data_IF_087076286267
#
_entry.id   IF_087076286267
#
_cell.length_a   1.000
_cell.length_b   1.000
_cell.length_c   1.000
_cell.angle_alpha   90.00
_cell.angle_beta   90.00
_cell.angle_gamma   90.00
#
_symmetry.space_group_name_H-M   'P 1'
#
loop_
_entity.id
_entity.type
_entity.pdbx_description
1 polymer ?
#
# COMPACT_ATOMS: atom_id res chain seq x y z
N UNK A 1 -10.23 -24.04 -11.42
CA UNK A 1 -10.90 -23.56 -10.11
C UNK A 1 -11.31 -25.04 -9.36
N UNK A 2 -10.83 -25.67 -7.86
CA UNK A 2 -11.67 -26.73 -7.14
C UNK A 2 -13.13 -26.72 -6.93
N UNK A 3 -13.86 -25.43 -6.73
CA UNK A 3 -15.27 -25.62 -6.67
C UNK A 3 -15.52 -23.57 -6.72
N UNK A 4 -17.03 -23.93 -6.62
CA UNK A 4 -17.98 -22.59 -7.03
C UNK A 4 -17.92 -22.13 -5.54
N UNK A 5 -16.69 -21.55 -5.54
CA UNK A 5 -16.20 -20.73 -3.99
C UNK A 5 -16.18 -18.96 -4.24
N UNK A 6 -16.99 -18.25 -3.16
CA UNK A 6 -17.03 -17.02 -3.72
C UNK A 6 -15.67 -16.38 -3.20
N UNK A 7 -14.93 -16.82 -2.04
CA UNK A 7 -13.37 -16.20 -1.06
C UNK A 7 -12.85 -17.74 -1.35
N UNK A 8 -11.36 -17.05 -1.57
CA UNK A 8 -10.34 -18.21 -0.71
C UNK A 8 -10.32 -19.11 0.03
N UNK A 9 -10.86 -18.24 1.51
CA UNK A 9 -10.52 -18.50 2.73
C UNK A 9 -11.63 -19.55 2.99
N UNK A 10 -12.57 -19.66 2.03
CA UNK A 10 -13.78 -21.07 2.06
C UNK A 10 -13.17 -22.03 1.53
N UNK A 11 -12.24 -22.16 0.74
CA UNK A 11 -11.81 -23.81 0.64
C UNK A 11 -11.64 -25.05 1.31
N UNK A 12 -12.00 -25.87 1.62
CA UNK A 12 -11.44 -26.77 2.44
C UNK A 12 -9.90 -26.62 2.36
N UNK A 13 -9.55 -27.11 4.07
CA UNK A 13 -7.58 -26.82 4.22
C UNK A 13 -7.19 -27.80 3.27
N UNK A 14 -7.58 -28.92 3.44
CA UNK A 14 -6.88 -30.05 2.57
C UNK A 14 -6.66 -29.61 0.77
N UNK A 15 -7.56 -28.58 0.23
CA UNK A 15 -7.91 -28.45 -0.92
C UNK A 15 -6.19 -27.25 -0.91
N UNK A 16 -6.41 -26.46 0.27
CA UNK A 16 -5.33 -25.68 -0.27
C UNK A 16 -3.58 -25.78 0.57
N UNK A 17 -3.95 -27.18 1.09
CA UNK A 17 -2.55 -27.96 0.92
C UNK A 17 -2.16 -28.74 -0.26
N UNK A 18 -2.84 -29.16 -1.32
CA UNK A 18 -2.83 -29.67 -2.17
C UNK A 18 -2.49 -28.81 -3.25
N UNK A 19 -3.53 -27.92 -3.27
CA UNK A 19 -2.46 -26.62 -4.21
C UNK A 19 -0.90 -25.87 -3.33
N UNK A 20 -0.67 -26.03 -2.78
CA UNK A 20 0.69 -25.28 -2.11
C UNK A 20 1.46 -26.34 -2.44
N UNK A 21 1.28 -27.89 -2.18
CA UNK A 21 2.33 -28.99 -2.29
C UNK A 21 2.61 -28.91 -4.32
N UNK A 22 1.43 -28.69 -5.14
CA UNK A 22 1.47 -28.79 -6.16
C UNK A 22 2.14 -27.46 -6.92
N UNK A 23 2.52 -26.46 -5.80
CA UNK A 23 3.61 -25.01 -6.17
C UNK A 23 4.87 -25.82 -5.37
N UNK A 24 5.16 -26.39 -4.24
CA UNK A 24 5.90 -27.06 -3.53
C UNK A 24 7.04 -28.18 -4.36
N UNK A 25 5.94 -28.92 -5.32
CA UNK A 25 6.87 -29.82 -6.72
C UNK A 25 7.82 -28.85 -7.64
N UNK A 26 7.45 -27.56 -7.47
CA UNK A 26 8.41 -27.17 -8.70
C UNK A 26 9.08 -26.13 -7.91
N UNK A 27 8.77 -25.78 -6.78
CA UNK A 27 10.16 -24.86 -5.66
C UNK A 27 10.79 -25.48 -4.37
N UNK A 28 12.22 -25.48 -4.47
CA UNK A 28 12.50 -26.19 -3.38
C UNK A 28 13.47 -24.58 -2.40
N UNK A 29 13.35 -25.24 -1.07
CA UNK A 29 13.57 -23.82 -0.37
C UNK A 29 14.57 -24.73 0.77
N UNK A 30 15.60 -23.99 1.08
CA UNK A 30 16.95 -24.29 1.70
C UNK A 30 16.80 -24.85 3.07
N UNK A 31 15.45 -24.00 3.75
CA UNK A 31 14.96 -24.57 5.73
C UNK A 31 14.01 -24.40 5.25
N UNK A 32 13.66 -25.57 6.34
CA UNK A 32 12.23 -25.37 6.57
C UNK A 32 11.64 -24.41 7.42
N UNK A 33 12.52 -23.41 7.62
CA UNK A 33 11.52 -21.61 8.18
C UNK A 33 11.38 -21.18 6.94
N UNK A 34 12.05 -21.24 5.58
CA UNK A 34 12.00 -20.94 4.37
C UNK A 34 10.61 -21.03 3.73
N UNK A 35 10.11 -22.52 3.85
CA UNK A 35 9.38 -23.52 3.46
C UNK A 35 7.85 -22.77 4.59
N UNK A 36 7.96 -22.44 5.60
CA UNK A 36 7.18 -21.82 6.44
C UNK A 36 6.69 -20.65 6.12
N UNK A 37 7.69 -19.87 6.16
CA UNK A 37 8.03 -18.24 5.23
C UNK A 37 7.06 -18.55 3.98
N UNK A 38 7.57 -19.25 2.87
CA UNK A 38 6.60 -19.72 1.77
C UNK A 38 5.54 -19.47 1.69
N UNK A 39 4.99 -20.76 2.71
CA UNK A 39 3.27 -20.75 3.34
C UNK A 39 2.70 -19.81 3.36
N UNK A 40 3.21 -18.94 4.45
CA UNK A 40 2.53 -17.34 4.33
C UNK A 40 2.12 -16.67 3.45
N UNK A 41 3.39 -16.44 2.94
CA UNK A 41 3.21 -15.59 1.64
C UNK A 41 2.14 -16.31 0.44
N UNK A 42 2.53 -17.81 0.19
CA UNK A 42 1.55 -18.22 -0.43
C UNK A 42 -0.29 -18.01 -0.41
N UNK A 43 -0.72 -18.00 1.21
CA UNK A 43 -1.89 -17.86 1.37
C UNK A 43 -2.26 -16.06 1.37
N UNK A 44 -1.40 -15.57 1.86
CA UNK A 44 -1.86 -14.26 1.41
C UNK A 44 -1.69 -14.17 -0.49
N UNK A 45 -0.75 -14.40 -1.05
CA UNK A 45 -1.28 -13.93 -2.27
C UNK A 45 -2.42 -14.75 -2.99
N UNK A 46 -2.27 -16.13 -2.86
CA UNK A 46 -3.33 -16.70 -3.09
C UNK A 46 -4.85 -16.16 -2.68
N UNK A 47 -4.95 -15.51 -1.83
CA UNK A 47 -6.13 -14.57 -1.23
C UNK A 47 -6.31 -13.86 -2.51
N UNK A 48 -5.39 -12.95 -2.22
CA UNK A 48 -5.20 -11.48 -3.24
C UNK A 48 -5.82 -11.87 -4.60
N UNK A 49 -4.91 -13.10 -5.19
CA UNK A 49 -5.27 -13.05 -6.38
C UNK A 49 -6.26 -13.91 -6.84
N UNK A 50 -7.06 -14.97 -6.27
CA UNK A 50 -7.92 -15.20 -6.05
C UNK A 50 -9.30 -14.26 -6.44
N UNK A 51 -9.72 -13.42 -5.39
CA UNK A 51 -10.25 -12.23 -5.69
C UNK A 51 -10.05 -11.64 -6.97
N UNK A 52 -8.63 -10.80 -7.26
CA UNK A 52 -8.84 -10.64 -8.46
C UNK A 52 -9.15 -11.14 -10.03
N UNK A 53 -8.86 -12.79 -9.74
CA UNK A 53 -9.67 -13.18 -10.55
C UNK A 53 -11.44 -13.32 -10.65
N UNK A 54 -11.74 -13.44 -9.98
CA UNK A 54 -13.25 -13.34 -9.89
C UNK A 54 -13.73 -11.71 -10.05
N UNK A 55 -12.75 -10.71 -9.58
CA UNK A 55 -13.24 -9.31 -10.02
C UNK A 55 -12.85 -9.28 -11.38
N UNK A 56 -12.20 -9.63 -12.14
CA UNK A 56 -12.10 -9.53 -13.79
C UNK A 56 -13.09 -10.79 -14.01
N UNK A 57 -13.29 -11.63 -13.83
CA UNK A 57 -14.71 -12.75 -14.42
C UNK A 57 -15.73 -11.89 -14.32
N UNK A 58 -16.09 -11.63 -13.45
CA UNK A 58 -17.12 -10.80 -13.61
C UNK A 58 -17.25 -9.16 -14.11
N UNK A 59 -16.29 -8.64 -14.24
CA UNK A 59 -15.99 -7.63 -15.13
C UNK A 59 -16.01 -8.08 -17.18
N UNK A 60 -15.50 -9.26 -17.45
CA UNK A 60 -15.77 -9.79 -18.21
C UNK A 60 -16.83 -10.21 -18.99
N UNK A 61 -17.57 -11.06 -18.03
CA UNK A 61 -18.34 -11.01 -18.34
C UNK A 61 -19.95 -10.00 -18.23
N UNK A 62 -19.84 -8.72 -17.98
CA UNK A 62 -20.88 -7.85 -17.09
C UNK A 62 -21.01 -7.16 -18.93
N UNK A 63 -19.07 -7.01 -18.68
CA UNK A 63 -19.33 -6.49 -20.43
C UNK A 63 -19.94 -7.56 -21.86
N UNK A 64 -19.52 -8.46 -21.68
CA UNK A 64 -20.02 -9.02 -22.64
C UNK A 64 -21.74 -9.51 -22.85
N UNK A 65 -22.21 -9.90 -21.67
CA UNK A 65 -23.63 -9.66 -21.41
C UNK A 65 -24.44 -8.13 -21.54
N UNK A 66 -23.69 -7.29 -21.07
CA UNK A 66 -24.45 -6.01 -21.02
C UNK A 66 -24.99 -6.06 -20.09
N UNK A 67 -25.05 -6.65 -19.45
CA UNK A 67 -26.07 -6.18 -18.20
C UNK A 67 -25.58 -6.05 -16.74
N UNK A 68 -25.83 -5.30 -15.79
CA UNK A 68 -25.13 -5.16 -14.45
C UNK A 68 -25.87 -6.21 -13.75
N UNK A 69 -27.02 -7.31 -13.57
CA UNK A 69 -27.47 -8.41 -13.39
C UNK A 69 -26.83 -9.68 -13.10
N UNK A 70 -26.35 -10.17 -11.90
CA UNK A 70 -25.50 -11.08 -12.00
C UNK A 70 -25.96 -12.15 -12.71
N UNK A 71 -27.57 -12.38 -12.75
CA UNK A 71 -27.85 -13.89 -13.63
C UNK A 71 -27.38 -13.78 -14.85
N UNK A 72 -27.47 -12.51 -15.64
CA UNK A 72 -27.70 -12.64 -17.10
C UNK A 72 -26.03 -12.56 -17.64
N UNK A 73 -24.98 -12.97 -16.55
CA UNK A 73 -23.96 -13.10 -16.97
C UNK A 73 -23.38 -14.90 -17.14
N UNK A 74 -24.43 -15.64 -16.72
CA UNK A 74 -24.67 -16.73 -17.10
C UNK A 74 -24.12 -17.07 -18.65
N UNK A 75 -22.69 -17.98 -18.92
CA UNK A 75 -22.40 -18.60 -19.77
C UNK A 75 -20.99 -17.28 -20.51
N UNK A 76 -21.05 -16.40 -19.63
CA UNK A 76 -19.97 -15.46 -20.21
C UNK A 76 -18.77 -15.61 -19.47
N UNK A 77 -18.83 -16.58 -18.57
CA UNK A 77 -17.71 -16.92 -17.62
C UNK A 77 -16.10 -16.97 -18.64
N UNK A 78 -14.90 -16.41 -17.88
CA UNK A 78 -14.25 -16.96 -18.55
C UNK A 78 -13.58 -18.21 -18.60
N UNK A 79 -12.47 -18.49 -19.41
CA UNK A 79 -12.18 -20.47 -19.62
C UNK A 79 -11.60 -20.34 -18.66
N UNK A 80 -10.60 -20.12 -17.64
CA UNK A 80 -9.84 -20.52 -16.65
C UNK A 80 -11.27 -20.58 -15.64
N UNK A 81 -12.04 -20.85 -15.45
CA UNK A 81 -13.39 -21.04 -14.72
C UNK A 81 -14.32 -21.73 -15.10
N UNK A 82 -14.49 -23.00 -14.99
CA UNK A 82 -15.35 -23.88 -15.72
C UNK A 82 -16.99 -23.45 -15.34
N UNK A 83 -17.35 -22.88 -16.81
CA UNK A 83 -18.65 -22.64 -16.63
C UNK A 83 -20.12 -22.70 -15.60
N UNK A 84 -20.27 -24.25 -15.11
CA UNK A 84 -21.01 -24.62 -14.35
C UNK A 84 -20.66 -23.98 -12.94
N UNK A 85 -19.34 -23.50 -12.35
CA UNK A 85 -18.76 -23.29 -11.28
C UNK A 85 -19.14 -21.41 -11.48
N UNK A 86 -18.89 -20.59 -12.42
CA UNK A 86 -19.21 -19.42 -12.29
C UNK A 86 -21.17 -19.06 -12.82
N UNK A 87 -21.43 -20.15 -13.45
CA UNK A 87 -23.00 -20.12 -13.23
C UNK A 87 -23.46 -20.14 -12.17
N UNK A 88 -23.12 -21.09 -11.14
CA UNK A 88 -23.47 -21.30 -9.83
C UNK A 88 -22.88 -20.04 -8.84
N UNK A 89 -22.06 -19.58 -9.25
CA UNK A 89 -21.65 -18.23 -8.66
C UNK A 89 -22.42 -17.21 -8.87
N UNK A 90 -22.58 -17.01 -10.37
CA UNK A 90 -24.05 -15.96 -10.63
C UNK A 90 -24.99 -15.69 -9.58
N UNK A 91 -25.45 -17.42 -9.58
CA UNK A 91 -27.01 -17.71 -8.59
C UNK A 91 -26.78 -17.59 -7.05
N UNK A 92 -25.99 -17.96 -6.95
CA UNK A 92 -25.94 -18.60 -5.33
C UNK A 92 -24.98 -17.62 -4.58
N UNK A 93 -24.61 -16.48 -5.32
CA UNK A 93 -23.90 -15.78 -4.29
C UNK A 93 -23.71 -14.05 -5.33
N UNK A 94 -23.70 -14.04 -6.32
CA UNK A 94 -23.66 -12.50 -6.94
C UNK A 94 -25.01 -12.07 -6.65
N UNK A 95 -25.90 -12.68 -7.24
CA UNK A 95 -27.36 -12.37 -7.04
C UNK A 95 -28.19 -12.30 -5.86
N UNK A 96 -27.72 -12.67 -4.84
CA UNK A 96 -28.00 -12.18 -2.99
C UNK A 96 -27.90 -11.07 -3.30
N UNK A 97 -28.55 -10.47 -2.01
CA UNK A 97 -28.87 -9.00 -1.58
C UNK A 97 -27.82 -8.48 -0.82
N UNK A 98 -27.22 -9.64 -0.11
CA UNK A 98 -26.24 -9.24 1.02
C UNK A 98 -24.83 -8.82 0.67
N UNK A 99 -24.43 -9.34 -0.90
CA UNK A 99 -23.43 -9.24 -1.68
C UNK A 99 -23.77 -7.86 -2.59
N UNK A 100 -25.23 -7.58 -3.09
CA UNK A 100 -25.57 -6.66 -3.63
C UNK A 100 -25.28 -5.23 -2.72
N UNK A 101 -25.72 -5.40 -1.61
CA UNK A 101 -25.49 -4.42 -0.31
C UNK A 101 -24.40 -3.65 0.20
N UNK A 102 -23.08 -5.30 0.06
CA UNK A 102 -21.73 -5.18 0.05
C UNK A 102 -21.03 -4.39 -0.42
N UNK A 103 -21.29 -4.35 -2.15
CA UNK A 103 -21.04 -3.73 -3.14
C UNK A 103 -21.58 -2.67 -3.01
N UNK A 104 -22.65 -1.74 -2.96
CA UNK A 104 -23.11 -0.53 -2.80
C UNK A 104 -22.38 0.33 -1.49
N UNK A 105 -22.08 -0.70 -0.35
CA UNK A 105 -21.62 0.18 0.45
C UNK A 105 -20.23 0.31 -0.10
N UNK A 106 -19.73 -0.74 -0.08
CA UNK A 106 -18.01 -0.71 -0.55
C UNK A 106 -17.84 0.35 -1.75
N UNK A 107 -18.30 0.67 -2.73
CA UNK A 107 -18.64 1.60 -3.86
C UNK A 107 -18.79 3.09 -2.91
N UNK A 108 -20.14 3.58 -2.27
CA UNK A 108 -20.33 4.32 -1.19
C UNK A 108 -19.00 4.69 -0.48
N UNK A 109 -18.33 3.79 0.50
CA UNK A 109 -17.20 4.31 0.87
C UNK A 109 -15.80 4.36 0.04
N UNK A 110 -15.76 4.32 -1.25
CA UNK A 110 -14.91 4.40 -1.94
C UNK A 110 -14.94 5.81 -2.81
N UNK A 111 -15.76 6.40 -3.00
CA UNK A 111 -16.81 7.05 -3.57
C UNK A 111 -16.48 8.66 -2.53
N UNK A 112 -16.51 8.57 -0.87
CA UNK A 112 -17.34 9.30 0.09
C UNK A 112 -15.92 10.09 0.43
N UNK A 113 -14.41 10.21 -0.02
CA UNK A 113 -13.16 10.76 -0.01
C UNK A 113 -13.05 10.42 -1.38
N UNK A 114 -13.03 11.09 -2.94
CA UNK A 114 -12.72 11.04 -4.17
C UNK A 114 -11.04 11.43 -4.08
N UNK A 115 -10.53 12.41 -3.27
CA UNK A 115 -9.15 13.23 -3.19
C UNK A 115 -8.18 12.62 -2.25
N UNK A 116 -8.83 11.95 -1.44
CA UNK A 116 -7.82 11.12 0.01
C UNK A 116 -6.73 10.59 -1.29
N UNK A 117 -5.80 10.75 -0.56
CA UNK A 117 -4.06 10.20 -1.07
C UNK A 117 -4.00 10.13 -2.61
N UNK A 118 -4.06 11.35 -3.51
CA UNK A 118 -4.18 10.98 -4.55
C UNK A 118 -2.87 11.90 -4.87
N UNK A 119 -1.62 10.89 -5.51
CA UNK A 119 -0.34 11.55 -5.83
C UNK A 119 0.08 10.85 -7.43
N UNK A 120 0.72 11.26 -7.83
CA UNK A 120 1.45 11.21 -9.35
C UNK A 120 2.50 10.62 -9.45
N UNK A 121 3.25 10.42 -8.40
CA UNK A 121 4.51 9.85 -8.40
C UNK A 121 5.07 8.68 -8.99
N UNK A 122 3.62 7.71 -8.84
CA UNK A 122 3.84 6.59 -9.39
C UNK A 122 4.09 5.35 -7.57
N UNK A 123 4.75 4.32 -8.11
CA UNK A 123 4.81 3.00 -7.21
C UNK A 123 6.38 3.56 -6.65
N UNK A 124 6.82 4.54 -6.64
CA UNK A 124 8.10 4.62 -6.39
C UNK A 124 7.68 5.33 -5.11
N UNK A 125 8.86 4.97 -4.03
CA UNK A 125 8.47 5.83 -2.61
C UNK A 125 9.18 6.74 -2.67
N UNK A 126 8.36 7.73 -1.33
CA UNK A 126 8.95 9.38 -1.58
C UNK A 126 10.66 9.65 -1.09
N UNK A 127 11.43 8.53 -0.47
CA UNK A 127 12.78 8.15 -0.36
C UNK A 127 13.29 8.06 -1.40
N UNK A 128 12.82 7.60 -2.36
CA UNK A 128 13.72 7.35 -4.07
C UNK A 128 13.37 8.13 -4.61
N UNK A 129 12.06 9.23 -4.48
CA UNK A 129 12.05 10.20 -5.41
C UNK A 129 13.19 11.48 -5.07
N UNK A 130 13.09 11.29 -3.43
CA UNK A 130 14.04 12.40 -2.74
C UNK A 130 15.44 12.30 -3.39
N UNK A 131 16.31 10.89 -2.99
CA UNK A 131 17.63 10.46 -3.37
C UNK A 131 17.60 10.97 -5.23
N UNK A 132 16.61 10.16 -5.94
CA UNK A 132 16.68 11.23 -7.29
C UNK A 132 16.90 12.74 -7.59
N UNK A 133 16.38 12.99 -6.77
CA UNK A 133 15.69 14.94 -6.82
C UNK A 133 16.91 15.32 -6.27
N UNK A 134 17.35 14.63 -5.35
CA UNK A 134 19.21 15.10 -4.67
C UNK A 134 20.52 14.95 -5.77
N UNK A 135 20.44 14.00 -6.23
CA UNK A 135 21.43 13.39 -7.12
C UNK A 135 20.83 14.39 -8.48
N UNK A 136 20.16 14.75 -8.96
CA UNK A 136 19.48 15.53 -10.34
C UNK A 136 20.06 17.17 -9.97
N UNK A 137 19.68 17.60 -8.60
CA UNK A 137 19.47 18.85 -8.24
C UNK A 137 21.40 19.31 -7.97
N UNK A 138 22.10 18.03 -7.26
CA UNK A 138 23.31 18.38 -6.29
C UNK A 138 23.06 18.94 -5.29
N UNK A 139 22.19 19.02 -4.25
CA UNK A 139 21.80 19.54 -3.10
C UNK A 139 20.69 18.66 -2.67
N UNK A 140 20.53 18.62 -0.80
CA UNK A 140 19.21 18.56 -0.29
C UNK A 140 18.29 18.98 -0.93
N UNK A 141 17.09 17.93 -1.43
CA UNK A 141 15.89 18.44 -1.26
C UNK A 141 14.99 18.96 -0.29
N UNK A 142 14.39 20.18 -0.61
CA UNK A 142 13.14 20.19 0.65
C UNK A 142 12.20 19.22 0.40
N UNK A 143 11.19 19.19 1.08
CA UNK A 143 10.19 18.33 1.41
C UNK A 143 9.20 19.00 -0.03
N UNK A 144 8.73 19.98 0.35
CA UNK A 144 7.68 20.54 -0.45
C UNK A 144 8.18 20.54 -1.71
N UNK A 145 9.31 20.77 -2.51
CA UNK A 145 9.85 20.62 -3.63
C UNK A 145 9.54 18.88 -4.09
N UNK A 146 9.78 17.96 -3.03
CA UNK A 146 9.47 16.38 -3.24
C UNK A 146 7.72 16.14 -3.45
N UNK A 147 6.95 17.18 -2.05
CA UNK A 147 5.59 17.00 -2.50
C UNK A 147 5.13 17.43 -3.80
N UNK A 148 5.45 18.41 -4.69
CA UNK A 148 5.17 19.33 -5.73
C UNK A 148 5.58 18.41 -6.53
N UNK A 149 6.81 17.56 -6.43
CA UNK A 149 7.36 16.46 -7.49
C UNK A 149 6.59 15.39 -7.88
N UNK A 150 5.72 15.15 -6.95
CA UNK A 150 4.33 13.66 -6.15
C UNK A 150 3.25 14.37 -6.49
N UNK A 151 2.56 15.56 -6.77
CA UNK A 151 1.19 15.76 -6.12
C UNK A 151 0.92 17.10 -7.36
N UNK A 152 1.80 17.72 -7.94
CA UNK A 152 1.80 18.49 -9.44
C UNK A 152 1.56 17.46 -10.92
N UNK A 153 0.98 17.33 -11.60
CA UNK A 153 1.00 16.84 -13.26
C UNK A 153 1.79 17.76 -14.00
N UNK A 154 2.27 17.45 -15.05
CA UNK A 154 3.76 18.10 -16.16
C UNK A 154 2.55 19.26 -16.18
N UNK A 155 1.18 19.56 -15.93
CA UNK A 155 0.82 21.06 -16.39
C UNK A 155 1.30 22.18 -14.77
N UNK A 156 1.61 21.68 -13.87
CA UNK A 156 1.85 22.26 -12.32
C UNK A 156 0.41 22.15 -11.51
N UNK A 157 -0.15 22.07 -12.42
CA UNK A 157 -1.48 21.93 -11.54
C UNK A 157 -1.37 20.75 -10.32
N UNK A 158 -1.79 21.24 -9.09
CA UNK A 158 -2.58 20.05 -8.28
C UNK A 158 -3.03 18.80 -8.88
N UNK A 159 -3.35 17.79 -8.12
CA UNK A 159 -3.72 16.46 -8.72
C UNK A 159 -5.24 16.31 -8.20
N UNK A 160 -4.93 17.02 -6.88
CA UNK A 160 -6.70 17.24 -6.02
C UNK A 160 -6.38 18.45 -5.45
N UNK A 161 -7.49 18.67 -4.80
CA UNK A 161 -7.75 20.09 -4.23
C UNK A 161 -7.10 19.95 -2.96
N UNK A 162 -7.45 18.60 -2.57
CA UNK A 162 -6.41 18.47 -0.77
C UNK A 162 -5.17 18.60 -1.29
N UNK A 163 -4.57 18.03 -2.28
CA UNK A 163 -3.38 18.51 -2.70
C UNK A 163 -2.79 19.90 -2.77
N UNK A 164 -3.63 20.78 -2.97
CA UNK A 164 -3.42 22.04 -2.88
C UNK A 164 -3.34 22.41 -1.49
N UNK A 165 -1.79 22.34 -0.90
CA UNK A 165 -1.75 22.66 0.43
C UNK A 165 -1.34 23.94 1.07
N UNK A 166 -2.38 24.94 0.62
CA UNK A 166 -2.46 26.28 0.27
C UNK A 166 -2.06 26.90 1.39
N UNK A 167 -2.22 26.19 2.66
CA UNK A 167 -2.10 26.68 4.09
C UNK A 167 -0.55 26.42 4.65
N UNK A 168 0.07 25.37 4.03
CA UNK A 168 1.51 24.92 4.83
C UNK A 168 2.23 26.01 4.62
N UNK A 169 2.62 26.73 3.54
CA UNK A 169 3.36 27.97 3.29
C UNK A 169 3.46 29.12 4.03
N UNK A 170 2.12 29.21 4.33
CA UNK A 170 1.42 30.41 5.15
C UNK A 170 1.76 30.48 6.47
N UNK A 171 1.62 28.89 6.83
CA UNK A 171 1.75 28.61 8.42
C UNK A 171 3.48 28.69 8.46
N UNK A 172 4.41 28.35 7.78
CA UNK A 172 5.32 28.21 8.00
C UNK A 172 6.01 29.29 7.97
N UNK A 173 5.70 30.73 6.72
CA UNK A 173 5.47 31.92 7.22
C UNK A 173 5.27 32.83 8.50
N UNK A 174 4.25 32.29 8.89
CA UNK A 174 3.25 32.64 10.30
C UNK A 174 4.37 32.35 11.55
N UNK A 175 4.48 30.98 11.91
CA UNK A 175 5.50 30.50 12.63
C UNK A 175 6.62 31.13 12.56
N UNK A 176 7.66 31.37 11.24
CA UNK A 176 9.33 31.79 11.05
C UNK A 176 9.80 32.73 10.41
N UNK A 177 8.05 33.72 9.84
CA UNK A 177 8.49 34.87 9.33
C UNK A 177 9.01 34.22 7.90
N UNK A 178 9.24 35.18 6.90
CA UNK A 178 9.79 35.09 5.03
C UNK A 178 10.76 34.46 5.26
N UNK A 179 11.69 34.56 6.26
CA UNK A 179 12.91 33.63 6.27
C UNK A 179 12.50 31.86 6.77
N UNK A 180 11.63 31.82 7.24
CA UNK A 180 11.30 30.80 7.51
C UNK A 180 10.79 29.91 6.67
N UNK A 181 9.98 30.14 5.50
CA UNK A 181 9.71 29.71 4.24
C UNK A 181 10.75 29.46 3.27
N UNK A 182 12.07 30.67 3.00
CA UNK A 182 12.91 30.72 2.37
C UNK A 182 14.66 29.87 2.82
N UNK A 183 14.13 29.52 4.04
CA UNK A 183 15.60 29.47 4.71
C UNK A 183 16.29 27.99 3.90
N UNK A 184 17.46 28.36 3.72
CA UNK A 184 18.12 27.20 2.70
C UNK A 184 18.79 26.21 3.83
N UNK A 185 18.14 26.21 4.97
CA UNK A 185 18.57 25.53 5.82
C UNK A 185 17.62 24.09 6.60
N UNK A 186 16.33 24.04 5.94
CA UNK A 186 15.61 23.22 6.69
C UNK A 186 15.57 22.10 5.50
N UNK A 187 15.96 20.66 6.21
CA UNK A 187 15.60 19.29 5.43
C UNK A 187 14.51 18.76 5.99
N UNK A 188 14.29 19.73 7.38
CA UNK A 188 13.09 18.51 8.17
C UNK A 188 11.63 19.43 7.90
N UNK A 189 10.05 18.79 7.75
CA UNK A 189 9.57 19.43 7.69
C UNK A 189 8.80 19.62 9.33
N UNK A 190 8.18 21.47 9.10
CA UNK A 190 7.23 21.48 10.32
C UNK A 190 5.79 20.55 10.03
N UNK A 191 6.07 19.66 11.10
CA UNK A 191 4.86 18.65 11.27
C UNK A 191 3.34 19.16 11.64
N UNK A 192 3.91 20.13 12.51
CA UNK A 192 2.80 21.29 13.19
C UNK A 192 1.91 21.49 12.34
N UNK A 193 2.67 22.91 11.00
CA UNK A 193 2.47 23.04 10.15
C UNK A 193 1.70 22.22 9.10
N UNK A 194 2.14 21.24 8.94
CA UNK A 194 1.45 20.04 8.01
C UNK A 194 0.51 19.51 8.09
N UNK A 195 -0.16 19.57 9.74
CA UNK A 195 -1.08 18.75 10.17
C UNK A 195 -2.23 19.88 10.43
N UNK A 196 -1.73 21.12 10.59
CA UNK A 196 -2.96 21.99 10.49
C UNK A 196 -3.48 22.28 8.83
N UNK A 197 -2.48 22.02 8.11
CA UNK A 197 -2.84 22.69 7.05
C UNK A 197 -3.71 21.30 5.79
N UNK A 198 -3.59 19.94 6.50
CA UNK A 198 -3.86 18.96 5.70
C UNK A 198 -4.70 18.22 6.32
N UNK A 199 -4.97 18.36 8.13
CA UNK A 199 -6.10 18.01 8.78
C UNK A 199 -5.38 16.75 9.51
N UNK A 200 -6.54 16.42 10.70
CA UNK A 200 -6.09 15.39 11.41
C UNK A 200 -5.31 13.67 11.17
N UNK A 201 -4.79 12.89 11.81
CA UNK A 201 -4.20 11.94 11.37
C UNK A 201 -5.57 10.76 11.05
N UNK A 202 -6.00 10.29 9.97
CA UNK A 202 -6.77 9.41 10.47
C UNK A 202 -6.16 7.70 9.94
N UNK A 203 -6.09 6.86 11.56
CA UNK A 203 -5.42 5.82 11.45
C UNK A 203 -4.19 5.47 11.41
N UNK A 204 -3.20 6.47 12.28
CA UNK A 204 -1.69 6.78 12.33
C UNK A 204 -1.41 7.09 10.81
N UNK A 205 -1.75 7.68 9.77
CA UNK A 205 -1.43 8.22 8.60
C UNK A 205 -1.98 9.86 8.19
N UNK A 206 -1.03 10.34 7.91
CA UNK A 206 -0.90 12.27 7.92
C UNK A 206 -0.50 12.12 6.49
N UNK A 207 -1.68 13.03 5.72
CA UNK A 207 -1.75 12.88 4.13
C UNK A 207 -0.36 13.31 3.87
N UNK A 208 -0.11 12.36 2.67
CA UNK A 208 1.77 12.81 1.68
C UNK A 208 2.20 11.94 2.63
N UNK A 209 1.94 11.16 3.54
CA UNK A 209 3.18 10.73 4.72
C UNK A 209 2.29 9.33 4.26
N UNK A 210 3.20 8.37 4.71
CA UNK A 210 2.91 6.65 5.27
C UNK A 210 2.46 6.84 6.58
N UNK A 211 2.62 4.88 6.97
CA UNK A 211 2.54 5.16 8.60
C UNK A 211 3.55 4.99 8.83
N UNK A 212 3.20 6.40 10.09
CA UNK A 212 4.70 6.62 11.15
C UNK A 212 5.99 7.46 10.20
N UNK A 213 6.24 8.63 10.89
CA UNK A 213 7.79 9.28 10.01
C UNK A 213 8.66 8.33 10.03
N UNK A 214 8.95 8.27 8.71
CA UNK A 214 10.34 7.39 8.34
C UNK A 214 11.54 7.98 9.33
N UNK A 215 11.85 7.02 9.68
CA UNK A 215 13.11 7.26 11.06
C UNK A 215 14.24 8.65 10.40
N UNK A 216 14.28 8.11 9.08
CA UNK A 216 14.89 8.75 8.03
C UNK A 216 14.66 11.05 8.44
N UNK A 217 13.52 11.11 8.95
CA UNK A 217 12.72 11.95 8.86
C UNK A 217 13.09 13.17 10.44
N UNK A 218 12.44 11.80 11.23
CA UNK A 218 13.32 12.18 12.62
C UNK A 218 14.09 12.57 13.30
N UNK A 219 15.27 12.15 12.87
CA UNK A 219 16.83 12.23 13.11
C UNK A 219 17.71 14.17 12.95
N UNK A 220 17.05 14.86 13.91
CA UNK A 220 17.43 16.08 13.40
C UNK A 220 16.62 17.01 14.21
N UNK A 221 16.38 17.02 15.36
CA UNK A 221 16.88 18.06 15.97
C UNK A 221 16.71 17.98 17.71
N UNK A 222 17.67 18.39 18.28
CA UNK A 222 18.80 17.89 19.43
C UNK A 222 18.22 18.57 20.63
N UNK A 223 18.40 17.64 21.99
CA UNK A 223 18.85 18.48 23.20
C UNK A 223 17.41 18.72 24.03
N UNK A 224 16.89 18.02 24.47
CA UNK A 224 16.43 17.53 26.09
C UNK A 224 15.63 16.32 26.76
N UNK A 225 15.71 15.81 27.20
CA UNK A 225 16.42 16.30 28.68
C UNK A 225 16.25 14.70 29.55
N UNK A 226 17.06 15.22 30.58
CA UNK A 226 17.50 14.75 32.13
C UNK A 226 17.56 12.78 31.97
N UNK A 227 18.44 12.62 32.71
CA UNK A 227 18.75 11.51 33.65
C UNK A 227 17.41 10.80 34.11
N UNK A 228 17.48 9.18 33.80
CA UNK A 228 17.16 8.40 35.59
C UNK A 228 17.87 7.23 34.55
N UNK A 229 18.79 6.58 35.25
CA UNK A 229 19.81 5.45 35.20
C UNK A 229 18.51 4.46 36.95
N UNK A 230 18.60 3.46 36.87
CA UNK A 230 19.38 2.37 37.35
C UNK A 230 19.60 0.93 36.45
N UNK A 231 20.80 0.62 36.37
CA UNK A 231 21.27 -0.73 36.83
C UNK A 231 20.88 -1.56 35.99
N UNK A 232 21.84 -2.34 34.69
CA UNK A 232 22.20 -3.64 34.37
C UNK A 232 21.32 -4.61 34.58
N UNK A 233 21.46 -5.89 32.89
CA UNK A 233 22.06 -6.27 33.10
C UNK A 233 22.64 -6.93 31.98
N UNK A 234 23.84 -7.69 31.90
CA UNK A 234 24.27 -8.05 30.53
C UNK A 234 23.81 -9.03 29.86
N UNK A 235 23.72 -9.38 28.49
CA UNK A 235 24.13 -10.77 27.68
C UNK A 235 24.51 -9.83 26.20
N UNK A 236 25.69 -10.40 25.59
CA UNK A 236 26.44 -10.46 24.48
C UNK A 236 25.41 -11.32 23.39
N UNK A 237 25.33 -10.81 22.22
CA UNK A 237 25.37 -11.77 21.15
C UNK A 237 26.97 -11.42 20.38
N UNK A 238 26.87 -12.74 20.10
CA UNK A 238 28.22 -13.47 19.28
C UNK A 238 27.59 -13.18 17.47
N UNK A 239 28.58 -12.16 17.39
CA UNK A 239 29.09 -12.31 15.79
C UNK A 239 29.39 -13.12 14.83
N UNK A 240 28.22 -13.17 13.71
CA UNK A 240 28.67 -14.09 12.40
C UNK A 240 29.33 -13.35 11.73
N UNK A 241 31.15 -14.13 11.31
CA UNK A 241 31.93 -13.27 10.24
C UNK A 241 31.55 -14.07 9.10
N UNK A 242 31.10 -13.67 8.45
CA UNK A 242 31.15 -13.64 7.16
C UNK A 242 32.37 -14.65 6.20
N UNK A 243 32.68 -16.00 6.30
CA UNK A 243 33.70 -16.64 5.67
C UNK A 243 33.47 -16.90 3.68
N UNK A 244 33.73 -15.78 2.92
CA UNK A 244 33.95 -16.15 1.57
C UNK A 244 34.45 -16.88 1.13
N UNK A 245 33.91 -18.28 0.70
CA UNK A 245 34.87 -19.43 0.28
C UNK A 245 35.05 -19.05 -1.56
N UNK A 246 36.37 -18.76 -2.11
CA UNK A 246 36.52 -18.70 -3.56
C UNK A 246 36.74 -20.08 -3.85
N UNK A 247 36.02 -20.45 -4.48
CA UNK A 247 36.67 -22.04 -5.53
C UNK A 247 36.51 -21.77 -6.48
N UNK A 248 38.00 -21.44 -7.45
CA UNK A 248 38.66 -21.46 -9.14
C UNK A 248 37.76 -22.63 -9.70
#
# INVERSE_FOLDING_TARGET
>A
MPGPIATYKSYPQDVKDSLFDSFMRRFHFASEYDRSMARIVWENTAQERFNQLLHNARNMARVKSRSQNPLDWRGFGPAAIRSEYFNELCETTWNKEEWKHKLVAAMKNRSSMPEASVHVGGSRTFVRHKEIMEKELKRPVRYKELFDRTHKRKTREFVSQHSQNEGYSGRVIEKYGEDGSSSSTEPVIDMDAWLCSTGQLKKGRVYGFGRTLDPCYSRSSSSASVSSHPASSSSSAPVLEEHFLSIM
#
